data_IF_134617943027
#
_entry.id   IF_134617943027
#
_cell.length_a   1.000
_cell.length_b   1.000
_cell.length_c   1.000
_cell.angle_alpha   90.00
_cell.angle_beta   90.00
_cell.angle_gamma   90.00
#
_symmetry.space_group_name_H-M   'P 1'
#
loop_
_entity.id
_entity.type
_entity.pdbx_description
1 polymer ?
#
# COMPACT_ATOMS: atom_id res chain seq x y z
N UNK A 1 -16.23 13.75 27.89
CA UNK A 1 -16.25 13.05 26.52
C UNK A 1 -15.03 12.28 26.45
N UNK A 2 -14.91 11.24 26.35
CA UNK A 2 -13.41 9.94 26.92
C UNK A 2 -13.24 9.77 25.39
N UNK A 3 -12.23 10.25 24.84
CA UNK A 3 -10.90 10.33 23.65
C UNK A 3 -10.85 8.59 23.64
N UNK A 4 -11.60 7.68 22.34
CA UNK A 4 -11.37 6.80 21.75
C UNK A 4 -9.49 6.16 22.19
N UNK A 5 -8.56 5.82 22.52
CA UNK A 5 -7.37 5.78 22.44
C UNK A 5 -6.91 5.43 21.00
N UNK A 6 -6.09 6.12 20.51
CA UNK A 6 -5.83 6.33 18.87
C UNK A 6 -4.69 4.63 18.83
N UNK A 7 -5.48 3.65 18.26
CA UNK A 7 -4.17 2.17 18.44
C UNK A 7 -2.89 2.57 18.07
N UNK A 8 -2.08 1.94 18.57
CA UNK A 8 -0.51 1.90 17.97
C UNK A 8 -0.12 1.27 16.86
N UNK A 9 0.94 1.45 16.54
CA UNK A 9 1.42 0.51 15.18
C UNK A 9 1.70 -0.47 15.53
N UNK A 10 1.82 -1.23 16.87
CA UNK A 10 1.98 -2.36 17.16
C UNK A 10 0.32 -3.06 17.09
N UNK A 11 -0.33 -2.66 17.57
CA UNK A 11 -1.91 -2.43 17.19
C UNK A 11 -2.63 -2.79 15.45
N UNK A 12 -2.25 -2.01 15.47
CA UNK A 12 -2.17 -1.79 13.53
C UNK A 12 -1.82 -3.19 13.04
N UNK A 13 -0.37 -3.43 13.66
CA UNK A 13 0.47 -4.84 12.89
C UNK A 13 -0.25 -5.85 12.99
N UNK A 14 -0.78 -6.11 14.61
CA UNK A 14 -1.40 -7.52 14.71
C UNK A 14 -2.60 -7.28 14.03
N UNK A 15 -3.25 -6.25 13.91
CA UNK A 15 -4.86 -6.25 13.15
C UNK A 15 -4.53 -6.49 11.27
N UNK A 16 -3.51 -6.33 11.08
CA UNK A 16 -3.63 -6.58 9.75
C UNK A 16 -2.93 -8.22 8.97
N UNK A 17 -2.10 -8.07 10.57
CA UNK A 17 -1.64 -10.26 10.38
C UNK A 17 -2.56 -10.82 10.14
N UNK A 18 -3.72 -10.74 11.53
CA UNK A 18 -4.69 -11.19 11.79
C UNK A 18 -5.82 -11.29 10.81
N UNK A 19 -5.67 -10.52 10.06
CA UNK A 19 -6.80 -10.21 8.80
C UNK A 19 -6.01 -10.40 7.06
N UNK A 20 -5.05 -11.09 7.17
CA UNK A 20 -4.01 -11.39 5.92
C UNK A 20 -3.60 -10.01 5.15
N UNK A 21 -3.68 -8.84 5.53
CA UNK A 21 -3.97 -7.65 4.90
C UNK A 21 -2.14 -7.25 4.53
N UNK A 22 -1.28 -8.10 4.90
CA UNK A 22 0.46 -7.54 5.04
C UNK A 22 0.78 -8.19 3.47
N UNK A 23 -0.02 -9.05 2.57
CA UNK A 23 0.08 -8.66 1.34
C UNK A 23 0.27 -7.65 0.63
N UNK A 24 -0.61 -6.72 0.94
CA UNK A 24 -1.25 -5.25 0.48
C UNK A 24 0.23 -4.28 0.54
N UNK A 25 1.03 -3.86 -0.96
CA UNK A 25 1.87 -2.72 -0.22
C UNK A 25 1.87 -1.43 0.47
N UNK A 26 0.58 -1.02 0.31
CA UNK A 26 -0.09 0.28 0.63
C UNK A 26 -0.44 -0.43 2.48
N UNK A 27 -0.86 -1.29 2.43
CA UNK A 27 -0.79 -1.44 4.32
C UNK A 27 0.45 -1.32 5.27
N UNK A 28 1.76 -1.20 4.31
CA UNK A 28 3.15 -1.40 4.99
C UNK A 28 3.21 -0.19 5.06
N UNK A 29 2.76 1.05 3.98
CA UNK A 29 2.71 2.44 3.92
C UNK A 29 1.79 3.56 4.94
N UNK A 30 0.71 2.36 5.53
CA UNK A 30 0.27 2.37 6.31
C UNK A 30 0.93 2.57 8.04
N UNK A 31 1.52 1.36 8.07
CA UNK A 31 2.08 0.92 9.29
C UNK A 31 2.95 1.54 9.46
N UNK A 32 4.25 1.98 8.44
CA UNK A 32 5.29 3.19 8.33
C UNK A 32 4.75 4.44 9.01
N UNK A 33 3.90 5.07 8.18
CA UNK A 33 3.52 6.16 8.96
C UNK A 33 2.83 6.49 10.25
N UNK A 34 1.95 5.14 10.80
CA UNK A 34 1.78 5.25 11.93
C UNK A 34 2.96 4.81 12.97
N UNK A 35 4.25 4.56 12.99
CA UNK A 35 5.57 4.18 13.16
C UNK A 35 6.24 5.94 13.31
N UNK A 36 6.35 6.62 12.37
CA UNK A 36 6.58 7.84 12.44
C UNK A 36 5.87 8.70 13.24
N UNK A 37 4.85 8.93 12.76
CA UNK A 37 3.59 9.61 13.91
C UNK A 37 4.17 9.58 15.94
N UNK A 38 4.20 8.08 15.95
CA UNK A 38 4.74 7.69 17.27
C UNK A 38 6.12 7.97 17.76
N UNK A 39 6.94 7.78 16.75
CA UNK A 39 8.43 8.01 17.26
C UNK A 39 8.68 10.01 16.85
N UNK A 40 7.61 10.48 16.34
CA UNK A 40 7.68 12.17 16.10
C UNK A 40 8.17 12.69 17.42
N UNK A 41 7.88 12.78 18.45
CA UNK A 41 8.39 13.68 19.95
C UNK A 41 9.52 12.85 19.88
N UNK A 42 10.51 12.13 19.47
CA UNK A 42 11.86 11.43 19.74
C UNK A 42 12.70 11.93 18.60
N UNK A 43 12.08 12.53 17.27
CA UNK A 43 12.88 12.54 16.29
C UNK A 43 13.29 14.32 16.48
N UNK A 44 14.34 14.81 15.79
CA UNK A 44 14.63 16.12 15.12
C UNK A 44 13.29 16.08 14.22
N UNK A 45 13.02 17.70 14.16
CA UNK A 45 12.12 17.95 13.81
C UNK A 45 12.16 17.44 11.73
N UNK A 46 13.58 18.10 11.22
CA UNK A 46 13.68 17.65 9.86
C UNK A 46 13.96 16.86 9.71
N UNK A 47 14.39 15.63 10.29
CA UNK A 47 14.10 14.19 10.09
C UNK A 47 13.11 13.11 9.84
N UNK A 48 12.19 14.15 10.90
CA UNK A 48 10.61 13.22 10.62
C UNK A 48 10.02 13.89 9.52
N UNK A 49 10.56 15.17 9.06
CA UNK A 49 9.85 16.04 7.59
C UNK A 49 10.58 15.00 6.33
N UNK A 50 11.96 14.88 6.50
CA UNK A 50 12.23 14.04 5.63
C UNK A 50 11.79 12.53 5.33
N UNK A 51 11.67 11.90 6.67
CA UNK A 51 11.24 10.74 6.39
C UNK A 51 9.72 10.44 5.89
N UNK A 52 8.96 11.78 6.67
CA UNK A 52 7.60 12.15 6.01
C UNK A 52 7.55 11.99 4.73
N UNK A 53 8.56 12.62 3.80
CA UNK A 53 8.89 12.87 2.13
C UNK A 53 8.93 11.63 1.53
N UNK A 54 9.73 10.41 2.21
CA UNK A 54 10.25 9.36 1.49
C UNK A 54 9.14 8.37 1.72
N UNK A 55 8.24 8.49 2.86
CA UNK A 55 7.11 7.97 2.93
C UNK A 55 6.32 7.93 2.10
N UNK A 56 5.47 9.18 1.47
CA UNK A 56 4.80 9.60 0.64
C UNK A 56 5.37 9.67 -0.85
N UNK A 57 6.56 9.86 -0.79
CA UNK A 57 7.34 9.30 -2.46
C UNK A 57 7.16 7.89 -2.67
N UNK A 58 7.53 6.93 -1.75
CA UNK A 58 7.01 6.03 -2.24
C UNK A 58 5.22 5.33 -1.75
N UNK A 59 4.62 6.20 -1.91
CA UNK A 59 2.99 5.38 -1.83
C UNK A 59 3.16 5.83 -3.11
N UNK A 60 3.41 7.61 -3.31
CA UNK A 60 3.08 7.63 -4.70
C UNK A 60 3.54 7.08 -6.22
N UNK A 61 4.42 5.89 -5.73
CA UNK A 61 5.32 4.91 -6.91
C UNK A 61 4.08 4.11 -6.83
N UNK A 62 3.16 3.49 -5.81
CA UNK A 62 2.48 2.44 -6.14
C UNK A 62 1.22 2.61 -6.81
N UNK A 63 0.78 4.25 -7.69
CA UNK A 63 0.23 4.25 -8.36
C UNK A 63 0.40 3.80 -9.81
N UNK A 64 1.65 3.65 -10.40
CA UNK A 64 1.80 2.75 -11.13
C UNK A 64 1.42 1.41 -11.64
N UNK A 65 2.10 0.65 -10.00
CA UNK A 65 1.04 -0.58 -9.61
C UNK A 65 -0.24 -0.92 -10.04
N UNK A 66 -1.24 0.06 -9.16
CA UNK A 66 -2.69 -0.18 -9.66
C UNK A 66 -3.11 -0.37 -11.21
N UNK A 67 -2.54 0.61 -11.89
CA UNK A 67 -2.95 0.45 -13.30
C UNK A 67 -3.57 -0.96 -13.80
N UNK A 68 -4.48 -1.01 -14.25
CA UNK A 68 -4.50 -1.99 -15.10
C UNK A 68 -5.35 -3.52 -13.65
N UNK A 69 -4.87 -3.07 -12.71
CA UNK A 69 -5.21 -4.04 -11.67
C UNK A 69 -5.99 -3.53 -10.38
N UNK A 70 -7.11 -2.38 -10.89
CA UNK A 70 -8.07 -1.62 -10.10
C UNK A 70 -9.14 -2.36 -9.91
N UNK A 71 -9.67 -3.62 -10.49
CA UNK A 71 -10.90 -4.56 -10.32
C UNK A 71 -10.55 -5.16 -8.86
N UNK A 72 -9.24 -5.88 -9.29
CA UNK A 72 -8.71 -7.09 -8.65
C UNK A 72 -8.31 -6.07 -7.10
N UNK A 73 -7.52 -5.08 -7.31
CA UNK A 73 -7.18 -4.29 -5.64
C UNK A 73 -8.15 -3.45 -4.85
N UNK A 74 -9.34 -3.45 -5.51
CA UNK A 74 -10.50 -2.55 -5.04
C UNK A 74 -11.83 -3.07 -5.04
N UNK A 75 -11.95 -4.13 -6.08
CA UNK A 75 -13.32 -5.08 -6.25
C UNK A 75 -13.12 -6.28 -5.28
N UNK A 76 -11.76 -6.84 -5.17
CA UNK A 76 -11.66 -8.03 -4.97
C UNK A 76 -11.54 -9.28 -5.83
N UNK A 77 -11.79 -8.90 -7.13
CA UNK A 77 -12.13 -9.77 -8.51
C UNK A 77 -10.52 -9.81 -8.98
N UNK A 78 -9.76 -11.03 -8.81
CA UNK A 78 -8.54 -10.79 -9.78
C UNK A 78 -8.90 -10.47 -11.29
N UNK A 79 -8.56 -10.19 -11.73
CA UNK A 79 -8.40 -9.51 -13.54
C UNK A 79 -6.47 -10.13 -14.12
N UNK A 80 -6.43 -11.27 -14.71
CA UNK A 80 -5.58 -11.56 -15.45
C UNK A 80 -4.93 -10.30 -16.43
N UNK A 81 -3.73 -10.32 -16.47
CA UNK A 81 -2.99 -9.02 -17.54
C UNK A 81 -3.50 -9.91 -18.47
N UNK A 82 -4.61 -8.51 -19.78
CA UNK A 82 -4.40 -8.94 -20.94
C UNK A 82 -3.26 -8.77 -21.75
N UNK A 83 -2.43 -10.12 -21.48
CA UNK A 83 -1.35 -10.59 -22.03
C UNK A 83 -2.51 -10.92 -23.41
N UNK A 84 -2.49 -10.13 -24.66
CA UNK A 84 -3.04 -10.28 -25.88
C UNK A 84 -2.26 -10.83 -26.86
N UNK A 85 -1.29 -11.91 -26.69
CA UNK A 85 -0.67 -12.99 -27.08
C UNK A 85 -2.23 -13.61 -28.72
N UNK A 86 -1.55 -12.94 -29.36
CA UNK A 86 -2.11 -13.53 -30.55
C UNK A 86 -2.74 -14.83 -30.41
N UNK A 87 -3.53 -15.91 -30.34
CA UNK A 87 -3.60 -17.17 -30.65
C UNK A 87 -2.60 -17.61 -31.81
N UNK A 88 -1.93 -18.23 -31.58
CA UNK A 88 -1.04 -19.20 -32.81
C UNK A 88 -2.19 -19.82 -34.12
N UNK A 89 -2.42 -18.60 -35.39
CA UNK A 89 -3.24 -18.86 -36.35
C UNK A 89 -4.47 -17.72 -36.56
N UNK A 90 -4.17 -16.96 -35.58
CA UNK A 90 -5.01 -15.53 -35.96
C UNK A 90 -4.79 -14.69 -37.11
N UNK A 91 -5.64 -14.05 -37.74
CA UNK A 91 -5.39 -12.94 -38.36
C UNK A 91 -4.26 -12.19 -38.79
N UNK A 92 -3.71 -11.94 -37.46
CA UNK A 92 -2.53 -11.15 -37.31
C UNK A 92 -1.57 -11.73 -37.42
N UNK A 93 -1.36 -13.17 -37.62
CA UNK A 93 -0.07 -13.82 -37.89
C UNK A 93 0.43 -14.40 -39.69
N UNK A 94 -0.59 -13.34 -40.04
CA UNK A 94 -0.57 -13.64 -41.93
C UNK A 94 -0.01 -12.38 -42.64
#
# INVERSE_FOLDING_TARGET
MSSVPTPSSEDLARYLEARGEMGKPWMWHLLRLTKLKEAKDEMEPEAYLTSLQDAHADLMRLGAFWKGREAEVFGGRYQPSAVIEPLPGSADDR
#
